data_IF_312254885697
#
_entry.id   IF_312254885697
#
_cell.length_a   1.000
_cell.length_b   1.000
_cell.length_c   1.000
_cell.angle_alpha   90.00
_cell.angle_beta   90.00
_cell.angle_gamma   90.00
#
_symmetry.space_group_name_H-M   'P 1'
#
loop_
_entity.id
_entity.type
_entity.pdbx_description
1 polymer ?
#
# COMPACT_ATOMS: atom_id res chain seq x y z
N UNK A 1 -1.12 4.67 14.94
CA UNK A 1 -0.25 3.84 14.62
C UNK A 1 0.59 4.49 15.34
N UNK A 2 1.45 4.85 16.67
CA UNK A 2 1.93 5.19 17.45
C UNK A 2 3.32 4.88 16.73
N UNK A 3 4.07 4.11 16.19
CA UNK A 3 5.00 3.46 15.96
C UNK A 3 5.74 4.00 14.45
N UNK A 4 4.27 4.21 13.43
CA UNK A 4 4.52 4.95 12.40
C UNK A 4 5.56 6.38 12.80
N UNK A 5 4.61 6.99 13.18
CA UNK A 5 4.73 8.53 13.91
C UNK A 5 6.29 8.91 14.42
N UNK A 6 6.38 7.71 15.25
CA UNK A 6 7.84 7.48 15.78
C UNK A 6 8.86 7.21 14.89
N UNK A 7 8.92 6.46 14.04
CA UNK A 7 9.79 6.33 12.64
C UNK A 7 9.74 7.35 11.67
N UNK A 8 8.79 8.09 11.55
CA UNK A 8 8.54 9.10 10.72
C UNK A 8 9.58 10.24 11.72
N UNK A 9 9.23 10.76 12.91
CA UNK A 9 10.28 11.72 13.76
C UNK A 9 11.37 11.48 13.81
N UNK A 10 11.63 10.30 14.08
CA UNK A 10 13.17 10.13 14.07
C UNK A 10 13.96 9.59 13.13
N UNK A 11 12.99 9.35 12.04
CA UNK A 11 13.90 9.54 10.36
C UNK A 11 14.36 10.65 9.74
N UNK A 12 13.12 11.33 10.05
CA UNK A 12 12.92 12.55 9.56
C UNK A 12 14.01 13.63 10.35
N UNK A 13 14.28 13.79 12.04
CA UNK A 13 15.52 13.97 12.95
C UNK A 13 16.95 13.36 12.55
N UNK A 14 16.74 12.38 11.93
CA UNK A 14 18.38 11.85 11.41
C UNK A 14 18.74 12.60 9.91
N UNK A 15 17.66 12.49 9.19
CA UNK A 15 18.30 13.05 7.61
C UNK A 15 18.48 14.68 8.03
N UNK A 16 17.96 15.06 8.85
CA UNK A 16 18.32 16.43 9.02
C UNK A 16 19.64 16.49 9.97
N UNK A 17 20.17 15.83 11.21
CA UNK A 17 20.99 16.08 11.69
C UNK A 17 22.26 15.62 10.89
N UNK A 18 22.34 14.56 10.28
CA UNK A 18 23.16 13.76 9.34
C UNK A 18 23.34 14.63 7.67
N UNK A 19 22.48 14.87 7.31
CA UNK A 19 22.09 14.93 6.02
C UNK A 19 22.43 17.10 5.69
N UNK A 20 21.83 17.55 6.77
CA UNK A 20 21.94 19.04 6.90
C UNK A 20 20.16 19.10 6.09
N UNK A 21 19.42 18.64 6.78
CA UNK A 21 18.34 19.29 5.99
C UNK A 21 18.10 18.71 4.76
N UNK A 22 17.71 19.65 3.57
CA UNK A 22 17.17 18.61 2.20
C UNK A 22 18.14 18.81 1.38
N UNK A 23 19.49 18.72 2.17
CA UNK A 23 20.57 18.03 1.22
C UNK A 23 20.05 15.96 1.06
N UNK A 24 19.68 15.78 1.99
CA UNK A 24 18.95 14.36 1.68
C UNK A 24 18.75 14.19 0.20
N UNK A 25 17.96 15.03 -0.62
CA UNK A 25 17.15 14.78 -1.85
C UNK A 25 19.02 14.65 -2.71
N UNK A 26 19.74 14.94 -2.46
CA UNK A 26 21.11 14.82 -3.18
C UNK A 26 21.70 13.46 -3.17
N UNK A 27 20.87 12.49 -2.35
CA UNK A 27 21.19 10.93 -2.56
C UNK A 27 20.31 10.23 -3.16
N UNK A 28 19.32 9.78 -4.16
CA UNK A 28 18.70 9.03 -4.98
C UNK A 28 18.12 8.27 -3.70
N UNK A 29 19.03 7.44 -3.53
CA UNK A 29 18.20 5.99 -2.40
C UNK A 29 17.72 6.53 -1.37
N UNK A 30 18.29 7.90 -0.48
CA UNK A 30 17.74 8.22 0.96
C UNK A 30 16.37 9.52 0.84
N UNK A 31 16.33 9.71 -0.46
CA UNK A 31 15.01 10.79 -0.80
C UNK A 31 14.20 10.02 -1.69
N UNK A 32 14.37 8.91 -1.85
CA UNK A 32 13.35 7.31 -2.77
C UNK A 32 12.70 6.50 -1.72
N UNK A 33 13.54 6.50 -0.56
CA UNK A 33 12.73 5.24 0.83
C UNK A 33 12.32 6.58 1.41
N UNK A 34 12.52 7.80 1.85
CA UNK A 34 11.47 8.47 2.47
C UNK A 34 10.17 8.85 1.51
N UNK A 35 10.50 8.99 0.18
CA UNK A 35 9.79 9.23 0.01
C UNK A 35 8.48 8.22 -0.54
N UNK A 36 8.99 6.52 -1.15
CA UNK A 36 8.15 6.22 -0.82
C UNK A 36 7.46 5.24 0.45
N UNK A 37 8.62 5.79 1.96
CA UNK A 37 8.24 5.65 2.86
C UNK A 37 6.67 6.62 3.28
N UNK A 38 6.76 7.81 3.15
CA UNK A 38 6.03 8.86 3.06
C UNK A 38 4.65 7.92 2.26
N UNK A 39 4.56 7.49 1.46
CA UNK A 39 3.39 6.66 0.25
C UNK A 39 2.77 6.22 1.38
N UNK A 40 3.20 4.92 1.30
CA UNK A 40 2.56 3.83 2.45
C UNK A 40 2.67 4.35 3.63
N UNK A 41 2.80 5.07 4.29
CA UNK A 41 2.29 6.17 5.76
C UNK A 41 1.06 6.37 5.16
N UNK A 42 0.81 7.20 3.83
CA UNK A 42 -0.31 7.96 4.16
C UNK A 42 -1.66 6.84 3.49
N UNK A 43 -1.16 5.81 2.50
CA UNK A 43 -1.76 4.63 1.96
C UNK A 43 -2.34 3.88 3.24
N UNK A 44 -1.97 3.81 3.66
CA UNK A 44 -1.95 2.53 4.76
C UNK A 44 -2.83 3.03 6.27
N UNK A 45 -2.08 4.54 6.81
CA UNK A 45 -2.92 5.48 8.06
C UNK A 45 -4.04 6.05 7.74
N UNK A 46 -4.39 6.16 6.45
CA UNK A 46 -5.57 7.45 5.71
C UNK A 46 -6.26 6.45 5.13
N UNK A 47 -5.67 6.19 3.47
CA UNK A 47 -6.69 5.95 2.32
C UNK A 47 -7.42 3.96 3.03
N UNK A 48 -6.46 3.26 3.64
CA UNK A 48 -7.02 2.21 3.70
C UNK A 48 -7.83 2.02 4.78
N UNK A 49 -7.67 2.78 5.81
CA UNK A 49 -8.65 2.53 7.26
C UNK A 49 -9.40 3.75 6.86
N UNK A 50 -9.99 4.83 6.46
CA UNK A 50 -11.13 5.20 6.03
C UNK A 50 -12.24 4.45 4.90
N UNK A 51 -11.35 3.48 3.95
CA UNK A 51 -12.37 2.44 3.08
C UNK A 51 -12.82 1.29 4.41
N UNK A 52 -11.59 0.64 5.17
CA UNK A 52 -12.55 -0.37 5.94
C UNK A 52 -12.96 0.18 7.02
N UNK A 53 -12.92 1.67 7.71
CA UNK A 53 -14.24 2.23 8.30
C UNK A 53 -15.78 2.25 7.68
N UNK A 54 -15.57 2.51 6.58
CA UNK A 54 -16.83 3.04 5.47
C UNK A 54 -17.42 1.10 5.22
N UNK A 55 -16.58 0.33 4.94
CA UNK A 55 -16.85 -0.57 4.59
C UNK A 55 -17.75 -2.01 5.70
N UNK A 56 -16.99 -1.19 6.77
CA UNK A 56 -17.78 -1.82 8.29
C UNK A 56 -18.49 -1.63 8.86
N UNK A 57 -19.12 -0.15 8.01
CA UNK A 57 -20.45 0.47 8.53
C UNK A 57 -21.37 -0.14 7.37
N UNK A 58 -21.01 -0.31 6.35
CA UNK A 58 -21.93 -0.72 4.86
C UNK A 58 -22.24 -2.18 5.07
N UNK A 59 -21.33 -3.17 5.68
CA UNK A 59 -21.88 -4.35 6.29
C UNK A 59 -22.55 -4.58 7.66
N UNK A 60 -22.56 -3.39 8.83
CA UNK A 60 -23.27 -3.54 9.85
C UNK A 60 -24.75 -3.38 9.03
N UNK A 61 -25.42 -2.12 8.24
CA UNK A 61 -26.45 -1.83 7.59
C UNK A 61 -26.75 -3.05 6.99
N UNK A 62 -26.11 -3.96 6.10
CA UNK A 62 -26.61 -4.95 5.67
C UNK A 62 -27.10 -6.23 6.32
N UNK A 63 -26.53 -6.67 7.64
CA UNK A 63 -26.55 -7.14 8.66
C UNK A 63 -27.75 -7.16 9.01
N UNK A 64 -28.06 -5.74 9.84
CA UNK A 64 -29.26 -5.44 10.15
C UNK A 64 -30.45 -5.09 8.97
N UNK A 65 -30.21 -5.52 7.81
CA UNK A 65 -31.00 -5.55 6.57
C UNK A 65 -31.45 -6.77 6.46
N UNK A 66 -30.87 -7.69 6.52
CA UNK A 66 -31.17 -9.20 6.85
C UNK A 66 -30.24 -10.11 5.61
N UNK A 67 -29.80 -9.12 4.98
CA UNK A 67 -28.78 -9.71 3.73
C UNK A 67 -27.99 -8.95 2.93
N UNK A 68 -27.05 -9.57 2.30
CA UNK A 68 -26.12 -8.92 1.38
C UNK A 68 -26.35 -7.52 0.54
N UNK A 69 -26.42 -6.74 0.86
CA UNK A 69 -26.61 -5.44 -0.07
C UNK A 69 -26.26 -5.15 -1.36
N UNK A 70 -26.56 -4.75 -2.42
CA UNK A 70 -26.23 -4.40 -3.77
C UNK A 70 -24.76 -3.28 -3.43
N UNK A 71 -25.11 -2.90 -2.60
CA UNK A 71 -24.40 -1.62 -2.11
C UNK A 71 -23.04 -2.11 -1.12
N UNK A 72 -23.04 -3.54 -0.78
CA UNK A 72 -22.08 -3.75 0.17
C UNK A 72 -21.06 -4.96 -1.22
N UNK A 73 -21.78 -5.86 -2.51
CA UNK A 73 -21.17 -6.35 -3.08
C UNK A 73 -20.44 -5.20 -4.09
N UNK A 74 -20.88 -4.04 -4.67
CA UNK A 74 -20.15 -2.61 -5.37
C UNK A 74 -19.03 -2.20 -4.98
N UNK A 75 -19.29 -2.16 -3.15
CA UNK A 75 -17.90 -1.71 -2.31
C UNK A 75 -17.14 -3.04 -2.25
N UNK A 76 -17.08 -4.23 -2.00
CA UNK A 76 -16.55 -5.26 -1.99
C UNK A 76 -15.84 -5.36 -3.58
N UNK A 77 -16.26 -4.98 -4.85
CA UNK A 77 -15.82 -5.31 -5.77
C UNK A 77 -14.83 -3.90 -6.21
N UNK A 78 -14.46 -3.06 -5.77
CA UNK A 78 -13.26 -2.43 -5.56
C UNK A 78 -12.34 -2.47 -5.81
N UNK A 79 -11.46 -2.67 -6.47
CA UNK A 79 -10.28 -3.14 -6.84
C UNK A 79 -8.77 -2.41 -6.69
N UNK A 80 -9.42 -1.20 -6.13
CA UNK A 80 -8.38 -0.40 -5.25
C UNK A 80 -7.64 -0.85 -4.07
N UNK A 81 -8.34 -1.30 -3.07
CA UNK A 81 -7.86 -1.31 -1.72
C UNK A 81 -6.95 -2.83 -1.87
N UNK A 82 -7.64 -3.75 -2.67
CA UNK A 82 -6.66 -5.14 -2.87
C UNK A 82 -5.44 -4.76 -3.75
N UNK A 83 -5.54 -3.83 -4.77
CA UNK A 83 -4.25 -3.25 -5.63
C UNK A 83 -3.07 -2.52 -4.76
N UNK A 84 -4.08 -1.49 -3.83
CA UNK A 84 -3.14 -0.99 -2.73
C UNK A 84 -2.15 -2.22 -1.50
N UNK A 85 -3.10 -3.06 -1.24
CA UNK A 85 -2.82 -4.81 -0.33
C UNK A 85 -1.22 -5.01 -0.71
N UNK A 86 -1.46 -5.56 -2.60
CA UNK A 86 -0.59 -5.78 -3.12
C UNK A 86 0.87 -4.97 -3.35
N UNK A 87 0.87 -3.79 -3.48
CA UNK A 87 1.82 -2.96 -3.76
C UNK A 87 2.28 -2.66 -2.62
N UNK A 88 2.07 -2.63 -1.27
CA UNK A 88 2.72 -2.64 0.05
C UNK A 88 3.81 -3.49 0.21
N UNK A 89 3.91 -4.68 -0.22
CA UNK A 89 4.71 -6.07 -0.05
C UNK A 89 6.30 -5.44 -1.50
N UNK A 90 6.08 -5.21 -2.12
CA UNK A 90 6.90 -4.92 -3.19
C UNK A 90 7.19 -3.56 -2.74
N UNK A 91 6.51 -2.49 -2.23
CA UNK A 91 7.72 -1.13 -2.03
C UNK A 91 8.12 -1.28 -1.11
N UNK A 92 7.93 -2.06 0.43
CA UNK A 92 8.81 -2.86 1.36
C UNK A 92 9.88 -3.00 0.58
N UNK A 93 10.18 -4.20 0.29
CA UNK A 93 11.45 -4.52 -0.79
C UNK A 93 12.23 -3.41 -1.29
N UNK A 94 11.27 -2.74 -2.05
CA UNK A 94 12.04 -1.43 -3.11
C UNK A 94 12.71 -0.47 -1.76
N UNK A 95 12.24 -0.24 -0.67
CA UNK A 95 12.82 0.55 0.11
C UNK A 95 13.88 0.19 1.22
N UNK A 96 13.63 -1.70 1.56
CA UNK A 96 15.00 -2.14 1.63
C UNK A 96 16.16 -2.15 1.10
N UNK A 97 15.89 -2.39 -0.52
CA UNK A 97 16.44 -2.74 -1.61
C UNK A 97 17.67 -1.04 -1.45
N UNK A 98 16.92 0.41 -1.79
CA UNK A 98 17.70 1.82 -1.45
C UNK A 98 18.15 1.40 -0.62
N UNK A 99 18.45 1.22 0.65
CA UNK A 99 18.61 1.27 2.05
C UNK A 99 20.65 0.19 1.88
N UNK A 100 19.92 -0.82 1.70
CA UNK A 100 21.05 -2.05 1.13
C UNK A 100 22.21 -1.25 0.15
N UNK A 101 21.32 -1.24 -0.92
CA UNK A 101 22.51 -1.23 -1.94
C UNK A 101 22.90 0.41 -2.32
N UNK A 102 21.99 1.62 -1.86
CA UNK A 102 22.46 2.50 -1.77
C UNK A 102 22.83 3.32 -3.32
N UNK A 103 21.81 3.45 -4.24
CA UNK A 103 22.22 3.16 -5.41
C UNK A 103 22.36 5.04 -5.51
N UNK A 104 23.96 5.81 -6.28
CA UNK A 104 24.05 7.13 -6.59
C UNK A 104 23.22 7.81 -8.07
N UNK A 105 22.06 6.40 -8.50
CA UNK A 105 21.61 7.17 -9.24
C UNK A 105 19.88 6.81 -9.48
N UNK A 106 19.17 7.73 -9.57
CA UNK A 106 17.95 7.29 -9.99
C UNK A 106 17.20 5.79 -10.56
N UNK A 107 18.14 5.78 -11.49
CA UNK A 107 17.70 4.17 -11.93
C UNK A 107 17.03 3.12 -11.20
N UNK A 108 17.57 2.68 -9.99
CA UNK A 108 17.19 1.96 -9.35
C UNK A 108 15.76 2.22 -8.34
N UNK A 109 15.56 3.19 -8.33
CA UNK A 109 14.67 3.70 -7.52
C UNK A 109 13.01 3.78 -9.13
N UNK A 110 13.34 4.39 -10.41
CA UNK A 110 12.35 4.20 -11.21
C UNK A 110 12.07 2.61 -11.82
N UNK A 111 13.23 2.23 -11.91
CA UNK A 111 12.64 0.61 -12.44
C UNK A 111 12.68 -0.23 -11.19
N UNK A 112 12.52 -0.13 -10.20
CA UNK A 112 11.83 -0.79 -8.83
C UNK A 112 10.71 -0.19 -8.76
N UNK A 113 10.06 0.71 -8.85
CA UNK A 113 8.82 1.76 -9.05
C UNK A 113 8.01 1.08 -10.05
N UNK A 114 8.17 0.79 -11.22
CA UNK A 114 7.76 0.35 -12.26
C UNK A 114 7.29 -0.99 -11.54
N UNK A 115 8.41 -1.81 -11.75
CA UNK A 115 8.00 -3.30 -11.04
C UNK A 115 7.21 -3.89 -9.95
N UNK A 116 7.30 -2.94 -9.11
CA UNK A 116 6.14 -2.95 -7.85
C UNK A 116 4.89 -2.53 -8.23
N UNK A 117 4.74 -1.62 -9.16
CA UNK A 117 3.42 -1.17 -10.32
C UNK A 117 3.15 -2.32 -10.67
N UNK A 118 3.90 -2.80 -11.50
CA UNK A 118 3.49 -3.84 -12.57
C UNK A 118 3.17 -5.83 -11.64
N UNK A 119 4.17 -5.71 -10.89
CA UNK A 119 3.78 -6.79 -9.71
C UNK A 119 2.74 -7.09 -9.37
N UNK A 120 2.30 -5.40 -8.49
CA UNK A 120 0.86 -5.61 -7.73
C UNK A 120 -0.16 -5.36 -8.77
N UNK A 121 -0.28 -5.19 -9.82
CA UNK A 121 -1.25 -5.21 -11.38
C UNK A 121 -1.91 -6.87 -11.89
N UNK A 122 -0.12 -7.16 -11.52
CA UNK A 122 -0.16 -8.59 -11.95
C UNK A 122 -0.85 -9.23 -11.02
N UNK A 123 -0.33 -9.21 -9.74
CA UNK A 123 -1.33 -9.89 -8.62
C UNK A 123 -2.85 -9.62 -8.43
N UNK A 124 -2.95 -8.69 -8.64
CA UNK A 124 -4.89 -7.86 -8.76
C UNK A 124 -5.45 -8.93 -9.79
N UNK A 125 -4.74 -8.85 -10.94
CA UNK A 125 -5.86 -9.41 -12.02
C UNK A 125 -6.03 -10.61 -11.97
N UNK A 126 -4.72 -11.75 -11.30
CA UNK A 126 -4.48 -13.26 -11.56
C UNK A 126 -5.36 -13.30 -10.38
N UNK A 127 -5.49 -12.91 -9.13
CA UNK A 127 -5.91 -13.61 -7.75
C UNK A 127 -7.40 -13.86 -7.79
N UNK A 128 -8.53 -13.15 -8.47
CA UNK A 128 -9.73 -13.04 -9.11
C UNK A 128 -9.77 -14.16 -10.06
N UNK A 129 -9.20 -14.53 -10.68
CA UNK A 129 -9.34 -15.49 -12.06
C UNK A 129 -8.85 -16.74 -11.45
N UNK A 130 -7.59 -16.80 -10.76
CA UNK A 130 -7.81 -18.48 -10.05
C UNK A 130 -8.44 -18.88 -8.79
N UNK A 131 -9.59 -17.93 -8.09
CA UNK A 131 -10.31 -17.76 -7.28
C UNK A 131 -11.66 -17.49 -7.87
N UNK A 132 -12.52 -18.03 -9.00
CA UNK A 132 -13.67 -17.74 -8.85
C UNK A 132 -14.35 -18.11 -7.86
N UNK A 133 -14.98 -17.41 -7.30
CA UNK A 133 -15.90 -17.68 -6.35
C UNK A 133 -17.27 -17.42 -6.91
N UNK A 134 -18.00 -18.61 -7.12
CA UNK A 134 -18.62 -19.43 -7.85
C UNK A 134 -19.32 -20.73 -8.29
N UNK A 135 -18.18 -22.15 -7.70
CA UNK A 135 -18.43 -23.34 -7.96
C UNK A 135 -18.67 -23.85 -6.32
N UNK A 136 -19.58 -23.43 -5.50
CA UNK A 136 -20.15 -24.08 -4.40
C UNK A 136 -21.35 -24.11 -5.04
N UNK A 137 -21.92 -24.95 -5.72
CA UNK A 137 -23.63 -24.70 -5.47
C UNK A 137 -24.47 -25.13 -4.49
N UNK A 138 -24.97 -24.60 -3.79
CA UNK A 138 -26.42 -24.43 -3.29
C UNK A 138 -26.90 -25.85 -3.29
N UNK A 139 -27.03 -27.04 -2.95
CA UNK A 139 -27.73 -28.41 -2.72
C UNK A 139 -29.17 -27.88 -2.28
N UNK A 140 -30.03 -28.12 -3.35
CA UNK A 140 -31.09 -27.38 -3.46
C UNK A 140 -32.40 -28.46 -2.31
#
# INVERSE_FOLDING_TARGET
MPGALLLLGSGTWMIVKFYGGWNFLQFPWLAGMAGLFAFEFIEGNTVTRLYFMRLRGLTRFALNAGGVTPKLQKARAERVPTFTHFLDLPMLFLIVALGAIQPTTWLLFFAGSIAAVALATILTLIIPRLYPWGSQALPA
#
